data_IF_900193763983
#
_entry.id   IF_900193763983
#
_cell.length_a   1.000
_cell.length_b   1.000
_cell.length_c   1.000
_cell.angle_alpha   90.00
_cell.angle_beta   90.00
_cell.angle_gamma   90.00
#
_symmetry.space_group_name_H-M   'P 1'
#
loop_
_entity.id
_entity.type
_entity.pdbx_description
1 polymer ?
#
# COMPACT_ATOMS: atom_id res chain seq x y z
N UNK A 1 -10.89 18.81 -44.22
CA UNK A 1 -10.18 18.56 -42.67
C UNK A 1 -8.77 18.15 -43.62
N UNK A 2 -7.78 18.90 -43.46
CA UNK A 2 -6.92 19.02 -44.25
C UNK A 2 -5.69 18.07 -43.76
N UNK A 3 -5.00 17.73 -44.90
CA UNK A 3 -3.65 16.55 -44.49
C UNK A 3 -3.08 16.96 -43.76
N UNK A 4 -2.53 18.63 -43.49
CA UNK A 4 -1.59 19.16 -42.40
C UNK A 4 -2.31 19.32 -41.09
N UNK A 5 -3.61 18.73 -40.79
CA UNK A 5 -4.38 18.89 -39.35
C UNK A 5 -4.11 17.40 -38.84
N UNK A 6 -4.40 16.09 -39.77
CA UNK A 6 -3.78 14.99 -39.77
C UNK A 6 -2.62 14.50 -39.45
N UNK A 7 -1.61 15.36 -39.97
CA UNK A 7 0.25 15.36 -39.86
C UNK A 7 -0.13 15.86 -38.52
N UNK A 8 -0.33 16.88 -38.11
CA UNK A 8 0.13 17.49 -36.69
C UNK A 8 -0.78 16.43 -35.82
N UNK A 9 -1.69 16.07 -35.90
CA UNK A 9 -2.42 15.48 -34.83
C UNK A 9 -1.88 13.70 -34.94
N UNK A 10 -1.42 13.05 -36.21
CA UNK A 10 -0.47 12.18 -35.93
C UNK A 10 1.20 12.08 -35.42
N UNK A 11 1.66 13.04 -35.49
CA UNK A 11 2.76 14.05 -34.84
C UNK A 11 2.76 13.87 -33.31
N UNK A 12 1.70 14.28 -33.00
CA UNK A 12 1.60 14.79 -31.27
C UNK A 12 1.59 13.38 -31.37
N UNK A 13 0.39 12.02 -31.85
CA UNK A 13 -0.18 10.94 -31.17
C UNK A 13 1.44 10.07 -30.89
N UNK A 14 2.37 10.09 -31.75
CA UNK A 14 3.67 9.35 -31.52
C UNK A 14 4.18 9.59 -30.77
N UNK A 15 4.65 11.34 -30.74
CA UNK A 15 5.78 12.13 -29.55
C UNK A 15 4.80 11.17 -28.04
N UNK A 16 3.85 11.47 -27.71
CA UNK A 16 2.78 11.22 -26.42
C UNK A 16 3.39 9.78 -26.27
N UNK A 17 2.73 9.15 -27.39
CA UNK A 17 3.29 7.42 -27.38
C UNK A 17 5.23 7.19 -26.86
N UNK A 18 5.76 7.74 -27.38
CA UNK A 18 7.16 7.64 -27.93
C UNK A 18 7.58 7.92 -25.92
N UNK A 19 6.78 8.86 -25.25
CA UNK A 19 6.78 9.58 -24.32
C UNK A 19 6.44 8.69 -22.90
N UNK A 20 5.44 7.89 -23.56
CA UNK A 20 4.44 7.30 -22.20
C UNK A 20 4.90 5.66 -22.22
N UNK A 21 5.31 5.21 -23.40
CA UNK A 21 5.08 3.76 -23.41
C UNK A 21 6.70 3.55 -22.24
N UNK A 22 8.00 4.05 -22.31
CA UNK A 22 8.53 3.72 -21.55
C UNK A 22 8.72 3.99 -20.03
N UNK A 23 7.60 4.66 -19.23
CA UNK A 23 7.05 4.92 -18.17
C UNK A 23 5.88 3.53 -17.53
N UNK A 24 5.13 3.61 -18.62
CA UNK A 24 4.42 2.40 -18.81
C UNK A 24 5.05 0.90 -18.86
N UNK A 25 6.36 0.87 -19.13
CA UNK A 25 7.49 -0.34 -19.00
C UNK A 25 8.27 -0.58 -17.32
N UNK A 26 8.18 0.50 -16.74
CA UNK A 26 8.82 0.57 -16.16
C UNK A 26 8.17 0.86 -14.87
N UNK A 27 6.44 0.83 -14.73
CA UNK A 27 5.57 0.70 -14.06
C UNK A 27 5.20 -0.39 -14.00
N UNK A 28 5.23 -1.41 -14.89
CA UNK A 28 5.18 -2.53 -14.80
C UNK A 28 6.18 -3.84 -14.22
N UNK A 29 7.38 -3.11 -14.52
CA UNK A 29 8.60 -4.11 -14.44
C UNK A 29 8.84 -3.78 -12.61
N UNK A 30 8.43 -2.29 -12.19
CA UNK A 30 8.29 -2.15 -10.71
C UNK A 30 6.96 -2.81 -10.09
N UNK A 31 5.67 -2.98 -10.63
CA UNK A 31 4.89 -4.50 -9.84
C UNK A 31 5.45 -5.41 -10.14
N UNK A 32 5.70 -6.26 -11.01
CA UNK A 32 6.45 -7.38 -11.03
C UNK A 32 7.37 -7.75 -9.95
N UNK A 33 8.34 -6.46 -9.87
CA UNK A 33 9.30 -6.65 -8.64
C UNK A 33 8.88 -6.20 -6.96
N UNK A 34 7.75 -5.94 -6.87
CA UNK A 34 6.81 -5.28 -5.49
C UNK A 34 6.19 -6.94 -5.68
N UNK A 35 5.54 -7.28 -6.41
CA UNK A 35 5.19 -8.99 -6.18
C UNK A 35 6.52 -9.98 -6.16
N UNK A 36 7.09 -9.93 -7.18
CA UNK A 36 8.30 -10.74 -6.95
C UNK A 36 9.15 -10.74 -5.25
N UNK A 37 9.30 -9.18 -4.75
CA UNK A 37 9.59 -9.06 -3.33
C UNK A 37 8.52 -9.00 -2.19
N UNK A 38 7.49 -10.04 -2.66
CA UNK A 38 6.64 -10.51 -1.85
C UNK A 38 7.20 -11.61 -0.93
N UNK A 39 7.91 -11.04 0.00
CA UNK A 39 8.75 -11.93 1.01
C UNK A 39 7.41 -12.19 2.23
N UNK A 40 7.58 -13.24 2.59
CA UNK A 40 6.59 -13.66 3.38
C UNK A 40 6.47 -12.58 4.45
N UNK A 41 7.40 -11.77 4.90
CA UNK A 41 7.21 -10.76 5.92
C UNK A 41 6.44 -9.52 4.88
N UNK A 42 6.21 -9.04 3.82
CA UNK A 42 5.03 -8.18 3.42
C UNK A 42 3.30 -9.00 3.89
N UNK A 43 3.65 -8.69 5.41
CA UNK A 43 2.15 -8.84 5.74
C UNK A 43 1.57 -7.62 5.67
N UNK A 44 0.31 -7.08 5.02
CA UNK A 44 -0.38 -5.99 4.62
C UNK A 44 -0.04 -5.07 5.68
N UNK A 45 0.04 -3.67 5.40
CA UNK A 45 0.16 -2.47 6.61
C UNK A 45 -1.50 -2.45 6.56
N UNK A 46 -1.95 -2.35 8.26
CA UNK A 46 -3.30 -2.75 8.07
C UNK A 46 -4.27 -1.49 8.34
N UNK A 47 -5.72 -0.66 8.39
CA UNK A 47 -6.20 -0.12 8.97
C UNK A 47 -6.44 -0.32 10.47
N UNK A 48 -7.06 0.79 11.20
CA UNK A 48 -7.32 0.02 12.20
C UNK A 48 -8.54 -0.72 12.63
N UNK A 49 -9.22 -1.01 11.43
CA UNK A 49 -10.35 -1.14 11.88
C UNK A 49 -10.00 -3.16 10.87
N UNK A 50 -9.07 -3.14 10.26
CA UNK A 50 -8.68 -4.40 10.08
C UNK A 50 -8.13 -5.26 10.97
N UNK A 51 -7.11 -4.39 11.52
CA UNK A 51 -6.61 -4.89 12.49
C UNK A 51 -7.35 -5.52 13.69
N UNK A 52 -8.07 -4.69 13.60
CA UNK A 52 -9.30 -4.91 14.81
C UNK A 52 -10.15 -6.16 14.79
N UNK A 53 -10.30 -6.91 13.37
CA UNK A 53 -10.59 -7.95 12.91
C UNK A 53 -9.90 -8.76 13.14
N UNK A 54 -8.81 -9.05 12.75
CA UNK A 54 -7.80 -9.49 12.22
C UNK A 54 -7.53 -10.12 14.09
N UNK A 55 -7.54 -9.10 14.89
CA UNK A 55 -7.45 -9.32 16.48
C UNK A 55 -8.95 -9.96 16.97
N UNK A 56 -10.07 -10.16 16.25
CA UNK A 56 -11.01 -10.84 16.87
C UNK A 56 -11.83 -9.98 17.98
N UNK A 57 -11.28 -8.26 17.70
CA UNK A 57 -11.97 -7.62 18.53
C UNK A 57 -12.27 -6.52 18.00
N UNK A 58 -13.28 -5.42 18.52
CA UNK A 58 -13.66 -4.34 18.43
C UNK A 58 -12.52 -3.54 18.18
N UNK A 59 -13.10 -2.07 17.62
CA UNK A 59 -12.36 -1.03 17.24
C UNK A 59 -12.09 -0.09 18.77
N UNK A 60 -13.26 -0.39 19.10
CA UNK A 60 -13.21 0.64 20.74
C UNK A 60 -12.52 -0.03 21.71
N UNK A 61 -12.30 -1.40 21.71
CA UNK A 61 -11.35 -2.18 23.11
C UNK A 61 -9.98 -2.22 22.21
N UNK A 62 -9.97 -2.11 21.11
CA UNK A 62 -8.29 -2.17 20.80
C UNK A 62 -7.99 -0.27 21.00
N UNK A 63 -8.57 0.54 21.09
CA UNK A 63 -8.62 2.01 20.85
C UNK A 63 -8.06 1.87 22.66
N UNK A 64 -9.03 1.48 23.66
CA UNK A 64 -8.75 1.75 25.17
C UNK A 64 -7.42 0.65 25.69
N UNK A 65 -7.47 -0.52 24.73
CA UNK A 65 -6.14 -1.30 25.16
C UNK A 65 -5.37 -0.45 24.49
N UNK A 66 -4.75 0.05 24.09
CA UNK A 66 -3.76 1.07 23.53
C UNK A 66 -3.67 2.65 24.14
N UNK A 67 -4.60 2.74 24.74
CA UNK A 67 -4.62 3.88 26.15
C UNK A 67 -4.04 3.13 27.09
N UNK A 68 -4.11 1.95 27.49
CA UNK A 68 -3.49 1.30 28.58
C UNK A 68 -2.42 0.77 28.47
N UNK A 69 -1.68 0.82 27.54
CA UNK A 69 -0.83 0.15 26.91
C UNK A 69 0.31 1.08 25.74
N UNK A 70 0.84 1.99 26.30
CA UNK A 70 1.48 3.38 25.43
C UNK A 70 2.85 2.68 24.59
N UNK A 71 3.30 1.55 25.58
CA UNK A 71 4.12 0.77 24.35
C UNK A 71 3.70 -0.53 23.29
N UNK A 72 2.29 -0.34 23.19
CA UNK A 72 1.50 -1.19 22.32
C UNK A 72 2.24 -0.72 21.08
N UNK A 73 2.43 -1.48 19.34
CA UNK A 73 2.69 -0.98 18.86
C UNK A 73 1.98 0.41 17.74
N UNK A 74 2.63 1.18 16.99
CA UNK A 74 2.03 2.55 16.75
C UNK A 74 1.87 2.53 15.32
N UNK A 75 0.73 3.04 14.82
CA UNK A 75 0.66 3.53 13.62
C UNK A 75 2.20 3.98 12.72
N UNK A 76 2.10 3.75 11.51
CA UNK A 76 3.06 4.87 10.72
C UNK A 76 2.86 5.92 10.31
N UNK A 77 3.03 7.04 9.99
CA UNK A 77 2.65 8.09 9.95
C UNK A 77 1.51 8.35 8.48
N UNK A 78 1.58 7.16 8.13
CA UNK A 78 0.37 7.17 7.02
C UNK A 78 -0.58 6.33 7.98
N UNK A 79 -0.75 6.31 9.21
CA UNK A 79 -1.94 5.85 10.02
C UNK A 79 -2.61 4.21 10.13
N UNK A 80 -1.33 3.47 9.16
CA UNK A 80 -1.27 2.19 9.08
C UNK A 80 -0.73 1.23 10.19
N UNK A 81 -1.26 0.11 10.15
CA UNK A 81 -0.18 -0.77 11.77
C UNK A 81 0.43 -2.26 10.46
N UNK A 82 1.23 -2.63 11.24
CA UNK A 82 1.80 -3.61 10.87
C UNK A 82 1.62 -4.89 11.80
N UNK A 83 1.31 -6.01 11.17
CA UNK A 83 0.23 -7.07 11.54
C UNK A 83 1.54 -7.97 12.21
N UNK A 84 2.50 -8.13 12.32
CA UNK A 84 3.76 -8.81 12.97
C UNK A 84 4.19 -8.18 13.75
N UNK A 85 4.51 -6.97 13.69
CA UNK A 85 4.55 -6.34 15.32
C UNK A 85 3.39 -6.44 16.09
N UNK A 86 2.47 -6.13 15.84
CA UNK A 86 1.13 -6.56 16.69
C UNK A 86 1.03 -7.71 17.05
N UNK A 87 0.86 -8.86 16.40
CA UNK A 87 1.40 -10.44 16.47
C UNK A 87 2.58 -11.25 17.66
N UNK A 88 3.43 -9.97 17.46
CA UNK A 88 4.72 -10.57 18.37
C UNK A 88 4.30 -9.56 20.21
N UNK A 89 3.71 -8.48 19.86
CA UNK A 89 3.44 -7.95 20.74
C UNK A 89 1.88 -8.68 21.66
N UNK A 90 1.62 -9.24 21.15
CA UNK A 90 0.12 -10.02 21.76
C UNK A 90 0.80 -11.74 22.34
N UNK A 91 1.98 -11.84 22.22
CA UNK A 91 2.30 -13.27 22.45
C UNK A 91 2.76 -12.52 23.87
N UNK A 92 3.02 -12.00 24.21
CA UNK A 92 3.58 -11.35 25.71
C UNK A 92 2.45 -10.56 25.98
N UNK A 93 1.55 -10.06 25.82
CA UNK A 93 0.56 -9.08 26.69
C UNK A 93 -0.85 -9.60 25.57
N UNK A 94 -1.81 -10.64 25.97
CA UNK A 94 -2.74 -10.78 25.17
C UNK A 94 -4.04 -9.73 25.43
N UNK A 95 -5.26 -9.65 24.24
CA UNK A 95 -5.93 -8.58 24.16
C UNK A 95 -7.19 -8.74 25.07
#
# INVERSE_FOLDING_TARGET
MNSIEQAIIHAVRLSVTEAIEPLILKIEALQKEIVAQSNPLNEPYLQLKDLAVKLGCSVSKLKLFRNSHPDAPKPNPMGLYDWSEWRQYLKDTPL
#
